data_IF_370974641436
#
_entry.id   IF_370974641436
#
_cell.length_a   1.000
_cell.length_b   1.000
_cell.length_c   1.000
_cell.angle_alpha   90.00
_cell.angle_beta   90.00
_cell.angle_gamma   90.00
#
_symmetry.space_group_name_H-M   'P 1'
#
loop_
_entity.id
_entity.type
_entity.pdbx_description
1 polymer ?
#
# COMPACT_ATOMS: atom_id res chain seq x y z
N UNK A 1 -65.06 -7.96 2.93
CA UNK A 1 -64.28 -7.19 1.61
C UNK A 1 -62.68 -8.06 1.74
N UNK A 2 -62.56 -8.68 0.59
CA UNK A 2 -61.10 -9.18 0.98
C UNK A 2 -60.30 -8.16 0.12
N UNK A 3 -59.18 -7.45 0.75
CA UNK A 3 -58.29 -6.69 0.32
C UNK A 3 -57.02 -7.61 -0.47
N UNK A 4 -57.34 -7.02 -1.73
CA UNK A 4 -56.36 -7.73 -2.61
C UNK A 4 -54.88 -7.01 -2.42
N UNK A 5 -53.83 -8.12 -2.04
CA UNK A 5 -52.44 -7.71 -1.81
C UNK A 5 -52.13 -7.21 -2.90
N UNK A 6 -51.08 -5.86 -2.66
CA UNK A 6 -50.80 -5.40 -3.67
C UNK A 6 -49.74 -5.47 -4.26
N UNK A 7 -50.09 -5.45 -5.70
CA UNK A 7 -49.08 -6.19 -7.06
C UNK A 7 -47.83 -5.53 -6.15
N UNK A 8 -46.63 -6.61 -6.46
CA UNK A 8 -45.41 -6.21 -6.36
C UNK A 8 -44.98 -5.49 -7.56
N UNK A 9 -44.52 -4.39 -7.82
CA UNK A 9 -43.60 -3.79 -9.29
C UNK A 9 -43.04 -4.24 -9.48
N UNK A 10 -42.93 -4.82 -10.83
CA UNK A 10 -41.60 -5.41 -11.24
C UNK A 10 -40.79 -4.66 -11.13
N UNK A 11 -39.48 -4.83 -10.55
CA UNK A 11 -38.22 -4.78 -10.33
C UNK A 11 -37.30 -3.96 -11.85
N UNK A 12 -37.07 -2.73 -11.60
CA UNK A 12 -36.56 -2.64 -13.07
C UNK A 12 -35.23 -3.62 -13.47
N UNK A 13 -35.68 -4.20 -14.83
CA UNK A 13 -34.94 -5.24 -15.49
C UNK A 13 -33.52 -3.96 -15.75
N UNK A 14 -32.77 -4.76 -14.84
CA UNK A 14 -31.32 -3.86 -15.24
C UNK A 14 -30.82 -4.17 -16.48
N UNK A 15 -30.65 -3.74 -17.41
CA UNK A 15 -30.59 -4.18 -19.11
C UNK A 15 -28.87 -3.99 -18.92
N UNK A 16 -28.00 -5.47 -19.66
CA UNK A 16 -26.47 -5.72 -19.25
C UNK A 16 -25.55 -4.62 -19.95
N UNK A 17 -25.16 -3.89 -19.34
CA UNK A 17 -24.16 -2.90 -19.85
C UNK A 17 -23.32 -4.11 -20.63
N UNK A 18 -23.29 -3.04 -22.02
CA UNK A 18 -22.09 -3.91 -22.64
C UNK A 18 -20.78 -3.54 -22.45
N UNK A 19 -20.29 -5.01 -21.81
CA UNK A 19 -18.50 -5.02 -21.50
C UNK A 19 -17.96 -4.90 -22.41
N UNK A 20 -17.47 -3.66 -21.55
CA UNK A 20 -16.37 -2.76 -22.31
C UNK A 20 -15.48 -4.05 -22.81
N UNK A 21 -15.18 -4.60 -24.26
CA UNK A 21 -14.17 -4.74 -24.28
C UNK A 21 -13.07 -4.96 -23.96
N UNK A 22 -11.92 -5.52 -23.29
CA UNK A 22 -11.09 -5.50 -22.78
C UNK A 22 -9.98 -4.72 -24.45
N UNK A 23 -9.42 -3.84 -24.49
CA UNK A 23 -8.12 -4.07 -25.35
C UNK A 23 -7.61 -4.74 -25.52
N UNK A 24 -7.56 -5.82 -26.21
CA UNK A 24 -6.57 -6.98 -27.03
C UNK A 24 -5.50 -6.26 -27.12
N UNK A 25 -4.26 -7.13 -26.27
CA UNK A 25 -3.07 -6.56 -26.11
C UNK A 25 -2.58 -6.68 -27.86
N UNK A 26 -1.87 -5.24 -28.17
CA UNK A 26 -1.88 -5.50 -29.75
C UNK A 26 -0.17 -5.88 -29.41
N UNK A 27 -0.18 -6.88 -30.60
CA UNK A 27 1.26 -7.70 -31.08
C UNK A 27 2.41 -6.58 -31.43
N UNK A 28 3.55 -6.64 -30.99
CA UNK A 28 4.35 -5.70 -31.13
C UNK A 28 4.40 -5.85 -32.36
N UNK A 29 4.44 -4.69 -33.43
CA UNK A 29 4.98 -4.56 -34.26
C UNK A 29 6.32 -4.26 -34.45
N UNK A 30 6.79 -5.52 -35.56
CA UNK A 30 8.23 -5.39 -35.52
C UNK A 30 8.50 -3.94 -35.78
N UNK A 31 9.58 -3.18 -35.33
CA UNK A 31 10.14 -2.14 -35.49
C UNK A 31 11.05 -2.19 -36.54
N UNK A 32 10.98 -1.63 -37.60
CA UNK A 32 12.17 -1.76 -38.85
C UNK A 32 13.66 -1.25 -38.42
N UNK A 33 14.53 -2.65 -38.46
CA UNK A 33 15.72 -2.79 -38.02
C UNK A 33 16.32 -1.18 -38.97
N UNK A 34 16.98 -0.31 -39.01
CA UNK A 34 17.65 0.47 -39.55
C UNK A 34 18.80 -0.23 -39.82
N UNK A 35 19.03 -0.72 -40.73
CA UNK A 35 20.68 -1.33 -40.77
C UNK A 35 21.72 -0.37 -40.97
N UNK A 36 22.69 -0.67 -39.91
CA UNK A 36 23.80 0.90 -39.33
C UNK A 36 24.81 0.44 -41.12
N UNK A 37 24.79 1.36 -41.69
CA UNK A 37 25.75 1.26 -43.09
C UNK A 37 26.63 1.41 -42.11
N UNK A 38 27.73 0.55 -41.87
CA UNK A 38 29.38 0.43 -41.23
C UNK A 38 30.07 1.79 -42.09
N UNK A 39 30.22 3.44 -42.15
CA UNK A 39 30.97 3.92 -42.58
C UNK A 39 32.34 3.66 -41.58
N UNK A 40 33.07 3.28 -42.52
CA UNK A 40 34.53 3.38 -42.15
C UNK A 40 35.20 4.57 -42.06
N UNK A 41 35.29 5.78 -41.04
CA UNK A 41 36.04 6.68 -41.80
C UNK A 41 37.47 6.36 -40.29
N UNK A 42 38.69 7.12 -41.65
CA UNK A 42 39.56 6.79 -40.61
C UNK A 42 39.85 7.77 -39.51
N UNK A 43 40.28 7.25 -38.72
CA UNK A 43 40.80 8.60 -37.29
C UNK A 43 42.01 9.40 -37.54
N UNK A 44 41.08 11.03 -36.89
CA UNK A 44 42.50 11.73 -37.34
C UNK A 44 43.44 11.82 -35.89
N UNK A 45 44.10 11.60 -36.06
CA UNK A 45 45.04 11.79 -34.77
C UNK A 45 45.00 12.97 -33.95
N UNK A 46 45.07 12.72 -32.58
CA UNK A 46 44.72 13.48 -31.96
C UNK A 46 45.26 14.36 -31.59
N UNK A 47 45.60 15.84 -31.46
CA UNK A 47 46.07 16.72 -30.87
C UNK A 47 45.84 16.55 -29.38
N UNK A 48 47.03 16.40 -28.76
CA UNK A 48 47.44 16.86 -27.41
C UNK A 48 46.93 17.78 -26.66
N UNK A 49 46.07 17.18 -25.79
CA UNK A 49 44.92 17.98 -24.90
C UNK A 49 45.77 18.91 -23.82
N UNK A 50 46.00 19.78 -24.13
CA UNK A 50 46.84 20.74 -22.52
C UNK A 50 46.06 20.18 -21.78
N UNK A 51 46.32 19.89 -20.47
CA UNK A 51 45.73 19.72 -19.18
C UNK A 51 44.49 20.96 -18.83
N UNK A 52 43.44 20.81 -19.37
CA UNK A 52 42.07 21.96 -19.44
C UNK A 52 42.08 21.55 -17.64
N UNK A 53 42.21 22.64 -16.80
CA UNK A 53 41.56 23.03 -15.15
C UNK A 53 40.84 21.95 -15.48
N UNK A 54 40.50 21.12 -14.15
CA UNK A 54 40.11 20.92 -13.48
C UNK A 54 38.93 21.34 -12.51
N UNK A 55 37.64 21.86 -13.32
CA UNK A 55 37.18 22.40 -12.48
C UNK A 55 35.97 21.77 -11.60
N UNK A 56 36.49 21.70 -10.28
CA UNK A 56 35.60 20.65 -9.03
C UNK A 56 34.71 20.36 -9.62
N UNK A 57 34.03 18.88 -9.98
CA UNK A 57 32.92 17.97 -10.02
C UNK A 57 32.36 18.88 -9.24
N UNK A 58 30.67 19.06 -9.28
CA UNK A 58 29.67 19.26 -8.31
C UNK A 58 29.74 18.07 -7.25
N UNK A 59 29.64 18.99 -5.88
CA UNK A 59 29.30 17.62 -4.69
C UNK A 59 28.42 16.59 -5.01
N UNK A 60 28.53 14.93 -5.40
CA UNK A 60 27.53 14.32 -5.57
C UNK A 60 26.54 14.54 -4.55
N UNK A 61 24.82 14.31 -4.90
CA UNK A 61 23.83 14.64 -4.24
C UNK A 61 24.30 13.40 -3.00
N UNK A 62 24.12 13.91 -1.87
CA UNK A 62 24.27 13.32 -0.87
C UNK A 62 23.43 11.44 -0.57
N UNK A 63 23.99 10.84 -0.51
CA UNK A 63 23.39 9.69 -0.25
C UNK A 63 22.35 9.43 0.14
N UNK A 64 21.05 8.64 -0.68
CA UNK A 64 19.79 8.88 0.39
C UNK A 64 19.89 8.17 1.94
N UNK A 65 20.03 8.52 2.91
CA UNK A 65 19.89 8.38 4.49
C UNK A 65 18.84 7.05 4.35
N UNK A 66 19.83 6.14 5.48
CA UNK A 66 18.65 4.93 5.95
C UNK A 66 17.63 5.64 6.17
N UNK A 67 16.08 4.72 5.61
CA UNK A 67 14.67 5.06 6.03
C UNK A 67 14.75 3.90 6.68
N UNK A 68 14.24 3.89 8.25
CA UNK A 68 13.60 2.59 9.15
C UNK A 68 12.44 2.80 9.31
N UNK A 69 11.84 2.07 8.90
CA UNK A 69 10.05 1.62 8.62
C UNK A 69 9.73 1.69 10.49
N UNK A 70 8.13 1.97 10.09
CA UNK A 70 7.54 2.62 11.70
C UNK A 70 7.51 0.89 11.84
N UNK A 71 7.64 0.62 13.53
CA UNK A 71 6.71 -0.87 14.18
C UNK A 71 6.24 -0.70 15.59
N UNK A 72 5.39 -1.40 15.47
CA UNK A 72 4.30 -1.89 16.31
C UNK A 72 4.50 -2.98 17.37
N UNK A 73 5.45 -3.68 17.40
CA UNK A 73 6.13 -5.04 17.94
C UNK A 73 6.85 -4.90 18.94
N UNK A 74 7.15 -3.61 19.05
CA UNK A 74 8.20 -3.34 20.60
C UNK A 74 7.46 -3.56 21.64
N UNK A 75 8.43 -4.67 22.23
CA UNK A 75 7.26 -5.17 23.94
C UNK A 75 7.11 -3.84 25.17
N UNK A 76 8.00 -2.35 24.55
CA UNK A 76 7.85 -1.65 25.66
C UNK A 76 6.33 -0.60 25.60
N UNK A 77 5.78 -0.77 23.87
CA UNK A 77 5.16 0.07 23.75
C UNK A 77 3.76 -0.68 24.63
N UNK A 78 3.62 -1.83 24.51
CA UNK A 78 2.64 -2.10 25.87
C UNK A 78 1.00 -2.32 24.92
N UNK A 79 0.94 -2.15 23.61
CA UNK A 79 0.05 -2.65 22.67
C UNK A 79 -0.76 -3.28 23.42
N UNK A 80 -2.33 -2.87 24.03
CA UNK A 80 -3.20 -3.84 24.20
C UNK A 80 -3.98 -5.09 22.89
N UNK A 81 -3.74 -6.20 23.13
CA UNK A 81 -4.59 -6.78 22.23
C UNK A 81 -5.82 -6.32 22.16
N UNK A 82 -6.72 -6.46 20.77
CA UNK A 82 -7.79 -6.12 20.61
C UNK A 82 -8.65 -6.51 21.00
N UNK A 83 -9.95 -6.06 21.70
CA UNK A 83 -10.94 -6.89 22.65
C UNK A 83 -11.87 -7.59 21.91
N UNK A 84 -12.23 -9.24 21.79
CA UNK A 84 -12.48 -9.67 21.07
C UNK A 84 -14.43 -9.48 21.26
N UNK A 85 -15.27 -9.06 20.69
CA UNK A 85 -16.81 -8.72 20.79
C UNK A 85 -17.56 -9.88 21.16
N UNK A 86 -18.02 -9.30 22.11
CA UNK A 86 -19.32 -10.66 22.73
C UNK A 86 -19.90 -11.31 21.95
N UNK A 87 -20.64 -10.65 20.67
CA UNK A 87 -21.59 -10.89 19.86
C UNK A 87 -21.12 -11.70 18.77
N UNK A 88 -19.35 -11.11 18.15
CA UNK A 88 -19.02 -12.08 17.66
C UNK A 88 -18.30 -13.30 17.89
N UNK A 89 -18.16 -13.20 19.22
CA UNK A 89 -17.60 -14.47 19.97
C UNK A 89 -18.89 -15.80 20.31
N UNK A 90 -19.77 -14.88 20.40
CA UNK A 90 -21.38 -15.91 20.60
C UNK A 90 -21.68 -16.68 19.17
N UNK A 91 -21.49 -16.40 18.03
CA UNK A 91 -21.61 -16.22 17.29
C UNK A 91 -20.66 -17.07 15.99
N UNK A 92 -19.33 -17.49 16.71
CA UNK A 92 -18.43 -18.18 16.20
C UNK A 92 -17.51 -17.07 14.80
N UNK A 93 -17.90 -16.11 14.85
CA UNK A 93 -17.00 -15.45 13.93
C UNK A 93 -15.75 -15.10 14.23
N UNK A 94 -14.34 -15.63 13.78
CA UNK A 94 -12.76 -15.49 13.72
C UNK A 94 -12.67 -15.34 12.17
N UNK A 95 -11.67 -14.55 12.30
CA UNK A 95 -10.46 -14.15 11.55
C UNK A 95 -9.26 -13.06 11.59
N UNK A 96 -9.18 -12.72 10.18
CA UNK A 96 -7.51 -12.00 9.96
C UNK A 96 -8.21 -10.74 9.73
N UNK A 97 -7.63 -9.71 10.35
CA UNK A 97 -8.09 -8.28 9.92
C UNK A 97 -6.39 -7.59 9.46
N UNK A 98 -6.24 -7.38 8.09
CA UNK A 98 -4.71 -6.25 8.25
C UNK A 98 -5.79 -4.73 8.38
N UNK A 99 -4.92 -3.93 9.09
CA UNK A 99 -5.14 -2.57 9.34
C UNK A 99 -4.07 -1.97 8.57
N UNK A 100 -4.14 -1.26 7.87
CA UNK A 100 -3.46 -0.32 7.40
C UNK A 100 -3.29 1.20 7.98
N UNK A 101 -2.06 1.53 8.85
CA UNK A 101 -1.86 2.57 9.95
C UNK A 101 -0.70 3.21 9.35
N UNK A 102 -1.64 4.46 9.09
CA UNK A 102 -0.61 5.40 9.26
C UNK A 102 0.19 6.38 10.36
N UNK A 103 1.32 5.97 10.48
CA UNK A 103 2.04 6.53 11.95
C UNK A 103 2.49 7.53 11.87
N UNK A 104 1.97 8.61 12.81
CA UNK A 104 2.59 10.19 12.82
C UNK A 104 4.51 9.76 13.65
N UNK A 105 4.96 11.27 12.86
CA UNK A 105 6.55 11.36 13.69
C UNK A 105 6.77 11.24 15.05
N UNK A 106 5.49 11.52 15.70
CA UNK A 106 5.18 10.86 17.51
C UNK A 106 5.05 9.83 17.88
N UNK A 107 4.82 8.61 16.90
CA UNK A 107 4.62 7.81 17.17
C UNK A 107 2.71 7.28 17.46
N UNK A 108 1.98 8.07 16.70
CA UNK A 108 1.24 7.64 17.08
C UNK A 108 0.12 7.75 16.29
N UNK A 109 -1.05 6.70 16.25
CA UNK A 109 -1.86 6.64 14.78
C UNK A 109 -2.66 7.43 14.29
N UNK A 110 -2.12 8.27 12.89
CA UNK A 110 -3.00 9.24 12.57
C UNK A 110 -4.24 8.71 11.90
N UNK A 111 -4.09 7.78 11.17
CA UNK A 111 -4.91 7.32 10.10
C UNK A 111 -5.17 5.56 10.41
N UNK A 112 -6.48 5.16 10.57
CA UNK A 112 -6.46 3.87 10.46
C UNK A 112 -7.28 3.07 9.34
N UNK A 113 -6.81 2.35 8.23
CA UNK A 113 -7.67 1.96 7.20
C UNK A 113 -7.83 0.48 7.32
N UNK A 114 -8.73 -0.01 6.77
CA UNK A 114 -8.83 -1.87 6.58
C UNK A 114 -8.70 -2.24 4.98
N UNK A 115 -7.32 -2.94 5.37
CA UNK A 115 -6.80 -3.06 3.88
C UNK A 115 -7.31 -4.64 3.79
N UNK A 116 -7.52 -5.24 4.44
CA UNK A 116 -8.12 -6.87 4.60
C UNK A 116 -9.30 -6.63 5.54
N UNK A 117 -10.55 -6.98 5.42
CA UNK A 117 -11.03 -7.56 6.25
C UNK A 117 -11.06 -9.09 6.37
N UNK A 118 -12.13 -8.84 7.79
CA UNK A 118 -12.11 -10.62 8.57
C UNK A 118 -12.91 -11.36 8.19
N UNK A 119 -14.07 -10.63 7.58
CA UNK A 119 -15.44 -11.18 6.83
C UNK A 119 -16.35 -10.53 7.78
N UNK A 120 -16.21 -10.22 8.74
CA UNK A 120 -16.71 -9.39 9.71
C UNK A 120 -16.91 -7.88 9.80
N UNK A 121 -17.87 -7.32 9.88
CA UNK A 121 -17.70 -5.84 10.07
C UNK A 121 -16.95 -5.56 11.65
N UNK A 122 -17.83 -6.33 13.11
CA UNK A 122 -17.89 -6.41 14.00
C UNK A 122 -16.47 -5.82 14.66
N UNK A 123 -15.49 -7.70 14.00
CA UNK A 123 -13.95 -7.71 14.17
C UNK A 123 -12.99 -6.38 13.66
N UNK A 124 -13.56 -6.26 12.28
CA UNK A 124 -13.14 -5.20 11.33
C UNK A 124 -12.80 -4.24 12.80
N UNK A 125 -14.29 -3.45 13.23
CA UNK A 125 -14.12 -1.77 14.03
C UNK A 125 -13.45 -2.12 15.16
N UNK A 126 -13.84 -3.43 15.94
CA UNK A 126 -12.94 -3.59 17.52
C UNK A 126 -11.65 -3.69 16.85
N UNK A 127 -10.56 -3.89 16.02
CA UNK A 127 -9.39 -3.76 15.71
C UNK A 127 -8.98 -2.61 15.22
N UNK A 128 -9.98 -1.96 14.29
CA UNK A 128 -9.95 -0.85 14.19
C UNK A 128 -9.60 0.19 15.21
N UNK A 129 -10.80 -0.11 15.97
CA UNK A 129 -11.06 0.81 17.68
C UNK A 129 -9.12 1.16 18.33
N UNK A 130 -9.19 -0.31 18.52
CA UNK A 130 -7.83 -0.93 19.76
C UNK A 130 -6.64 0.04 18.60
N UNK A 131 -6.35 -0.56 17.73
CA UNK A 131 -4.82 0.15 17.22
C UNK A 131 -5.13 1.61 16.96
N UNK A 132 -6.07 1.93 16.79
CA UNK A 132 -6.15 3.89 16.92
C UNK A 132 -5.59 4.30 18.49
N UNK A 133 -5.36 3.27 19.29
CA UNK A 133 -4.82 3.80 20.73
C UNK A 133 -3.49 2.85 20.99
N UNK A 134 -3.34 2.26 19.98
CA UNK A 134 -1.95 1.63 19.72
C UNK A 134 -0.56 2.67 19.92
N UNK A 135 0.46 2.52 20.21
CA UNK A 135 1.86 3.30 19.83
C UNK A 135 2.56 2.53 19.29
N UNK A 136 3.36 3.30 18.18
CA UNK A 136 3.90 2.84 17.52
C UNK A 136 5.38 3.58 17.34
N UNK A 137 6.53 2.89 16.76
CA UNK A 137 7.74 3.51 16.83
C UNK A 137 7.89 4.15 15.53
N UNK A 138 7.78 5.35 15.35
CA UNK A 138 8.03 6.38 14.26
C UNK A 138 9.00 5.97 13.21
N UNK A 139 8.73 5.64 12.09
CA UNK A 139 9.84 5.96 10.69
C UNK A 139 10.84 7.01 10.89
N UNK A 140 12.18 6.53 10.74
CA UNK A 140 13.20 7.09 10.93
C UNK A 140 13.93 7.37 9.47
N UNK A 141 14.11 8.56 8.95
CA UNK A 141 14.96 8.81 7.65
C UNK A 141 16.53 9.69 8.61
N UNK A 142 17.48 8.57 8.60
CA UNK A 142 18.36 9.11 9.26
C UNK A 142 18.01 9.47 11.05
N UNK A 143 18.54 9.78 11.39
CA UNK A 143 18.03 10.90 13.24
C UNK A 143 16.23 10.81 13.32
N UNK A 144 15.84 11.42 12.02
CA UNK A 144 14.85 12.62 11.90
C UNK A 144 13.36 11.80 12.19
N UNK A 145 12.60 11.16 12.76
CA UNK A 145 11.06 10.92 12.83
C UNK A 145 10.55 11.35 11.65
N UNK A 146 9.68 10.44 10.90
CA UNK A 146 8.38 10.96 9.82
C UNK A 146 7.78 10.13 9.72
N UNK A 147 6.70 10.68 8.73
CA UNK A 147 5.00 10.38 8.87
C UNK A 147 5.32 8.86 7.66
N UNK A 148 5.01 7.93 8.02
CA UNK A 148 4.69 6.72 7.33
C UNK A 148 3.35 5.36 7.88
N UNK A 149 3.57 4.75 6.52
CA UNK A 149 2.53 3.45 6.95
C UNK A 149 3.23 2.46 7.06
N UNK A 150 2.44 1.32 8.24
CA UNK A 150 2.34 0.05 9.13
C UNK A 150 1.68 -0.91 8.48
N UNK A 151 1.23 -2.16 8.28
CA UNK A 151 0.58 -2.90 8.37
C UNK A 151 0.30 -3.62 9.38
N UNK A 152 -0.35 -3.95 10.44
CA UNK A 152 -0.73 -4.33 11.38
C UNK A 152 -1.62 -5.48 11.54
N UNK A 153 -1.53 -7.16 11.22
CA UNK A 153 -2.25 -8.15 11.25
C UNK A 153 -2.77 -8.39 12.65
N UNK A 154 -4.62 -8.31 12.65
CA UNK A 154 -5.17 -8.43 13.84
C UNK A 154 -5.89 -10.30 13.70
N UNK A 155 -5.48 -10.78 14.72
CA UNK A 155 -6.00 -12.27 14.05
C UNK A 155 -6.84 -12.46 15.29
N UNK A 156 -8.39 -12.69 15.14
CA UNK A 156 -9.00 -12.93 15.85
C UNK A 156 -9.58 -14.76 15.89
N UNK A 157 -9.32 -15.21 16.77
CA UNK A 157 -9.37 -16.77 17.08
C UNK A 157 -10.37 -16.56 18.24
N UNK A 158 -10.83 -17.98 18.46
CA UNK A 158 -11.80 -18.46 19.49
C UNK A 158 -10.67 -19.69 19.93
N UNK A 159 -10.65 -19.96 21.15
CA UNK A 159 -10.11 -20.63 21.75
C UNK A 159 -11.38 -21.32 22.54
N UNK A 160 -11.42 -22.81 21.67
CA UNK A 160 -12.29 -23.39 22.60
C UNK A 160 -11.96 -24.18 24.12
#
# INVERSE_FOLDING_TARGET
AQEKPPEAKPLPVVKPQPVRERPTPQKPQPVPVIEATQSTQPAPTAPVATPADIKPAPPAPPAPEPVVQARFDADYLKNPAPAYPPLSRRMGEEGKVILRVSVTAHGTADNVEIKTSSGSQRLDEAAQKTVRTWKFIPAKRGDTPVQSFVLVPIIFKLEQ
#
